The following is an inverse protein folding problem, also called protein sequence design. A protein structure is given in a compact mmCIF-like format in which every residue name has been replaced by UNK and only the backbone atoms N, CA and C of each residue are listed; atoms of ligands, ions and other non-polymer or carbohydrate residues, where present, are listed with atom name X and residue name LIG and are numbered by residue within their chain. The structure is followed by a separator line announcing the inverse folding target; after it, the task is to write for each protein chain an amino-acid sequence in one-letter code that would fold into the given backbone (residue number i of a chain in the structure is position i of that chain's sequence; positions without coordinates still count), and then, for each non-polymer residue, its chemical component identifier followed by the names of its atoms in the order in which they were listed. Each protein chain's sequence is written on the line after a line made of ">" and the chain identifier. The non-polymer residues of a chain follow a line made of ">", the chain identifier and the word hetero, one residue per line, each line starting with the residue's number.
data_IF_252183059208
#
_entry.id   IF_252183059208
#
_cell.length_a   1.000
_cell.length_b   1.000
_cell.length_c   1.000
_cell.angle_alpha   90.00
_cell.angle_beta   90.00
_cell.angle_gamma   90.00
#
_symmetry.space_group_name_H-M   'P 1'
#
loop_
_entity.id
_entity.type
_entity.pdbx_description
1 polymer ?
#
# COMPACT_ATOMS: atom_id res chain seq x y z
N UNK A 1 44.15 -45.54 -18.92
CA UNK A 1 43.72 -44.27 -17.64
C UNK A 1 42.54 -43.54 -18.29
N UNK A 2 41.65 -43.58 -17.91
CA UNK A 2 39.74 -42.95 -18.50
C UNK A 2 40.35 -41.47 -17.51
N UNK A 3 40.57 -40.42 -18.04
CA UNK A 3 40.11 -39.06 -17.70
C UNK A 3 38.70 -38.52 -17.49
N UNK A 4 38.02 -38.19 -16.51
CA UNK A 4 36.67 -38.13 -16.07
C UNK A 4 36.63 -36.33 -16.11
N UNK A 5 36.06 -36.01 -17.27
CA UNK A 5 35.59 -34.28 -17.43
C UNK A 5 34.99 -33.86 -16.58
N UNK A 6 35.32 -32.88 -15.62
CA UNK A 6 34.34 -32.38 -14.56
C UNK A 6 33.55 -31.19 -14.94
N UNK A 7 32.27 -31.37 -15.24
CA UNK A 7 31.61 -30.68 -16.41
C UNK A 7 30.59 -29.80 -14.98
N UNK A 8 31.65 -28.27 -14.51
CA UNK A 8 31.30 -27.16 -13.36
C UNK A 8 29.77 -26.39 -13.96
N UNK A 9 28.71 -27.43 -13.68
CA UNK A 9 27.78 -26.49 -13.77
C UNK A 9 27.65 -24.77 -13.30
N UNK A 10 27.93 -23.77 -13.77
CA UNK A 10 27.47 -22.52 -13.42
C UNK A 10 26.22 -22.36 -12.87
N UNK A 11 25.43 -22.81 -12.18
CA UNK A 11 24.64 -22.14 -10.74
C UNK A 11 25.27 -20.81 -10.76
N UNK A 12 24.84 -20.22 -11.61
CA UNK A 12 24.80 -18.50 -11.43
C UNK A 12 23.91 -18.51 -10.66
N UNK A 13 24.56 -18.15 -9.51
CA UNK A 13 23.93 -17.11 -8.09
C UNK A 13 23.34 -15.52 -8.61
N UNK A 14 22.05 -15.47 -9.05
CA UNK A 14 21.50 -14.32 -9.53
C UNK A 14 21.35 -13.82 -7.76
N UNK A 15 22.09 -12.65 -7.07
CA UNK A 15 22.12 -12.11 -6.46
C UNK A 15 21.01 -10.50 -6.83
N UNK A 16 19.99 -11.21 -6.58
CA UNK A 16 19.21 -10.05 -6.50
C UNK A 16 19.15 -9.19 -5.68
N UNK A 17 20.01 -7.88 -5.41
CA UNK A 17 19.88 -6.54 -4.60
C UNK A 17 18.95 -5.99 -4.41
N UNK A 18 17.39 -6.40 -3.59
CA UNK A 18 16.63 -5.29 -3.67
C UNK A 18 17.23 -4.08 -2.88
N UNK A 19 17.93 -3.26 -3.40
CA UNK A 19 17.88 -1.91 -3.40
C UNK A 19 16.54 -0.99 -2.00
N UNK A 20 16.50 -1.20 -0.56
CA UNK A 20 15.74 -0.72 0.18
C UNK A 20 15.11 0.58 -0.37
N UNK A 21 15.88 1.09 -0.93
CA UNK A 21 15.70 2.41 -2.06
C UNK A 21 14.70 2.35 -3.20
N UNK A 22 14.16 1.66 -3.50
CA UNK A 22 13.56 1.00 -4.54
C UNK A 22 11.97 0.86 -4.08
N UNK A 23 11.79 0.72 -2.82
CA UNK A 23 10.19 0.47 -2.16
C UNK A 23 9.16 2.09 -2.81
N UNK A 24 9.73 2.89 -3.39
CA UNK A 24 9.23 3.98 -3.63
C UNK A 24 8.85 4.12 -5.31
N UNK A 25 9.08 2.96 -5.96
CA UNK A 25 9.12 2.86 -7.87
C UNK A 25 8.04 1.53 -8.35
N UNK A 26 7.23 2.03 -8.79
CA UNK A 26 6.29 1.66 -9.71
C UNK A 26 7.29 0.93 -11.01
N UNK A 27 6.95 -0.26 -10.73
CA UNK A 27 7.71 -1.52 -11.70
C UNK A 27 7.34 -1.08 -13.40
N UNK A 28 8.18 -0.95 -14.31
CA UNK A 28 7.44 -0.30 -15.86
C UNK A 28 7.01 -2.02 -16.53
N UNK A 29 7.07 -2.62 -16.14
CA UNK A 29 6.56 -3.97 -16.70
C UNK A 29 5.32 -4.44 -15.66
N UNK A 30 4.81 -3.25 -14.29
CA UNK A 30 3.32 -3.20 -13.91
C UNK A 30 2.56 -3.00 -14.61
N UNK A 31 1.02 -3.38 -14.51
CA UNK A 31 -0.22 -2.89 -14.55
C UNK A 31 -0.18 -1.19 -14.78
N UNK A 32 -0.23 -1.17 -15.95
CA UNK A 32 -0.09 0.84 -15.95
C UNK A 32 -1.03 1.44 -15.21
N UNK A 33 -1.94 0.87 -14.90
CA UNK A 33 -3.26 1.41 -13.76
C UNK A 33 -2.34 1.58 -12.24
N UNK A 34 -1.73 0.73 -12.04
CA UNK A 34 -0.57 0.84 -10.86
C UNK A 34 -0.40 2.35 -10.70
N UNK A 35 0.41 3.15 -11.85
CA UNK A 35 0.49 4.40 -11.99
C UNK A 35 -0.19 5.57 -11.19
N UNK A 36 -1.59 5.22 -11.04
CA UNK A 36 -2.42 5.98 -10.34
C UNK A 36 -2.20 6.42 -9.35
N UNK A 37 -1.28 5.46 -7.90
CA UNK A 37 -0.85 5.19 -7.14
C UNK A 37 0.68 5.95 -6.92
N UNK A 38 1.16 6.37 -8.21
CA UNK A 38 2.17 7.00 -8.55
C UNK A 38 2.80 8.22 -6.87
N UNK A 39 1.25 9.56 -7.45
CA UNK A 39 1.16 10.50 -6.60
C UNK A 39 1.08 10.25 -4.74
N UNK A 40 0.56 9.16 -4.71
CA UNK A 40 0.63 8.69 -3.42
C UNK A 40 1.78 7.72 -3.09
N UNK A 41 2.55 8.01 -2.93
CA UNK A 41 4.01 7.12 -2.55
C UNK A 41 4.55 8.02 -1.41
N UNK A 42 4.96 7.42 -0.55
CA UNK A 42 5.39 8.23 0.49
C UNK A 42 5.22 8.79 1.84
N UNK A 43 5.22 9.32 2.65
CA UNK A 43 4.66 9.59 4.11
C UNK A 43 3.84 10.74 4.02
N UNK A 44 2.45 10.83 4.68
CA UNK A 44 1.72 11.80 4.58
C UNK A 44 1.03 12.33 6.06
N UNK A 45 1.28 13.27 6.38
CA UNK A 45 0.90 13.56 7.87
C UNK A 45 -1.00 14.07 7.50
N UNK A 46 -1.35 13.61 8.02
CA UNK A 46 -2.97 14.03 7.84
C UNK A 46 -3.42 14.91 9.00
N UNK A 47 -4.30 15.73 8.59
CA UNK A 47 -5.30 16.21 9.03
C UNK A 47 -6.86 16.38 8.95
N UNK A 48 -7.46 15.45 10.04
CA UNK A 48 -8.36 15.57 9.56
C UNK A 48 -9.81 16.34 10.88
N UNK A 49 -10.73 16.05 10.25
CA UNK A 49 -12.32 16.34 10.76
C UNK A 49 -13.75 15.74 10.36
N UNK A 50 -13.97 16.20 12.05
CA UNK A 50 -14.82 15.15 12.65
C UNK A 50 -16.51 16.28 12.24
N UNK A 51 -17.68 15.58 11.53
CA UNK A 51 -18.74 16.51 11.61
C UNK A 51 -19.42 15.80 12.95
N UNK A 52 -19.74 16.41 14.00
CA UNK A 52 -20.54 16.62 15.28
C UNK A 52 -22.17 16.56 14.50
N UNK A 53 -22.72 15.73 15.66
CA UNK A 53 -24.00 15.64 15.47
C UNK A 53 -24.83 16.88 15.45
N UNK A 54 -24.46 18.17 15.80
CA UNK A 54 -24.91 19.12 15.77
C UNK A 54 -24.47 20.12 14.55
N UNK A 55 -23.54 19.54 13.46
CA UNK A 55 -23.27 19.51 11.85
C UNK A 55 -22.39 20.81 12.19
N UNK A 56 -20.96 20.86 13.61
CA UNK A 56 -20.33 21.53 13.10
C UNK A 56 -18.98 20.38 13.12
N UNK A 57 -17.89 20.89 11.95
CA UNK A 57 -16.79 20.49 12.20
C UNK A 57 -15.71 20.73 13.04
N UNK A 58 -15.14 19.35 13.79
CA UNK A 58 -14.14 19.38 14.63
C UNK A 58 -13.12 19.07 14.04
N UNK A 59 -11.88 19.34 14.48
CA UNK A 59 -10.51 18.83 14.02
C UNK A 59 -10.35 17.95 15.29
N UNK A 60 -9.86 16.58 14.13
CA UNK A 60 -9.76 15.57 14.88
C UNK A 60 -8.14 15.32 15.08
N UNK A 61 -7.65 14.10 15.44
CA UNK A 61 -6.32 13.64 16.24
C UNK A 61 -5.20 13.84 15.27
N UNK A 62 -5.57 13.78 13.82
CA UNK A 62 -4.70 13.51 12.44
C UNK A 62 -4.62 12.09 12.10
N UNK A 63 -3.45 11.76 11.67
CA UNK A 63 -3.29 10.72 11.41
C UNK A 63 -1.90 10.53 10.16
N UNK A 64 -0.91 9.38 10.51
CA UNK A 64 0.12 9.33 9.28
C UNK A 64 -0.80 8.15 8.21
N UNK A 65 0.02 8.26 7.31
CA UNK A 65 -0.58 7.64 5.70
C UNK A 65 0.61 7.46 5.12
N UNK A 66 1.00 6.31 4.94
CA UNK A 66 2.64 5.64 4.40
C UNK A 66 1.99 4.98 3.29
N UNK A 67 2.64 5.23 2.31
CA UNK A 67 2.51 4.58 1.06
C UNK A 67 3.62 4.05 0.39
N UNK A 68 3.91 2.54 0.29
CA UNK A 68 4.81 2.29 -0.68
C UNK A 68 4.72 0.83 -1.68
N UNK A 69 5.59 0.75 -2.40
CA UNK A 69 5.18 -0.56 -3.03
C UNK A 69 6.00 -1.69 -2.75
N UNK A 70 5.20 -2.31 -2.96
CA UNK A 70 5.63 -4.31 -2.61
C UNK A 70 5.63 -5.27 -4.05
N UNK A 71 5.87 -6.29 -3.84
CA UNK A 71 5.76 -7.24 -5.16
C UNK A 71 6.78 -6.58 -5.78
N UNK A 72 7.94 -5.99 -5.94
CA UNK A 72 9.00 -5.48 -6.95
C UNK A 72 8.33 -4.61 -7.92
N UNK A 73 7.14 -3.63 -6.93
CA UNK A 73 6.52 -2.31 -7.99
C UNK A 73 5.46 -3.08 -8.48
N UNK A 74 4.71 -3.98 -8.53
CA UNK A 74 3.42 -4.66 -9.32
C UNK A 74 2.36 -3.91 -8.08
N UNK A 75 2.33 -3.68 -7.14
CA UNK A 75 1.40 -3.66 -6.07
C UNK A 75 1.86 -2.30 -5.10
N UNK A 76 0.42 -1.99 -4.56
CA UNK A 76 0.60 -0.93 -3.29
C UNK A 76 0.39 -1.64 -2.00
N UNK A 77 1.24 -1.06 -0.92
CA UNK A 77 0.78 -1.38 0.26
C UNK A 77 0.23 0.23 1.05
N UNK A 78 -0.52 0.22 1.87
CA UNK A 78 -0.73 1.92 2.52
C UNK A 78 -0.89 1.66 3.70
N UNK A 79 -0.09 1.94 4.95
CA UNK A 79 -0.49 1.98 6.31
C UNK A 79 -1.05 3.32 6.68
N UNK A 80 -1.93 3.14 7.56
CA UNK A 80 -2.88 3.80 8.05
C UNK A 80 -2.48 3.92 9.73
N UNK A 81 -2.19 5.12 10.33
CA UNK A 81 -2.38 4.81 11.39
C UNK A 81 -2.48 6.17 12.14
N UNK A 82 -3.92 6.02 13.01
CA UNK A 82 -4.14 6.94 13.94
C UNK A 82 -4.87 6.47 15.05
N UNK A 83 -4.74 7.68 15.96
CA UNK A 83 -4.29 9.47 15.92
C UNK A 83 -2.89 9.33 15.33
N UNK A 84 -2.03 10.50 15.04
CA UNK A 84 -0.83 10.30 14.29
C UNK A 84 0.13 10.60 15.24
N UNK A 85 1.09 9.68 15.01
CA UNK A 85 2.49 9.02 15.64
C UNK A 85 3.31 10.29 16.47
N UNK A 86 2.89 11.58 16.15
CA UNK A 86 3.49 12.65 17.05
C UNK A 86 2.28 12.93 18.72
N UNK A 87 0.85 12.10 18.78
CA UNK A 87 0.19 12.41 19.79
C UNK A 87 0.77 11.32 20.73
N UNK A 88 0.77 12.10 22.07
CA UNK A 88 1.62 11.00 23.18
C UNK A 88 0.36 10.34 23.55
N UNK A 89 -0.17 9.31 23.02
CA UNK A 89 -0.89 7.81 23.49
C UNK A 89 -0.17 6.44 23.51
N UNK A 90 -0.94 6.10 24.66
CA UNK A 90 -0.38 4.53 24.27
C UNK A 90 -0.43 3.34 23.01
N UNK A 91 -0.07 2.73 22.50
CA UNK A 91 -0.04 1.97 21.11
C UNK A 91 -0.86 0.94 21.48
N UNK A 92 -1.59 0.78 22.60
CA UNK A 92 -2.74 0.31 22.87
C UNK A 92 -3.89 0.98 21.84
N UNK A 93 -3.61 2.34 22.19
CA UNK A 93 -5.01 3.00 21.75
C UNK A 93 -4.80 3.48 20.61
N UNK A 94 -3.66 3.21 19.80
CA UNK A 94 -3.68 3.57 18.36
C UNK A 94 -4.17 2.45 17.41
N UNK A 95 -4.75 3.10 16.42
CA UNK A 95 -4.96 2.26 15.88
C UNK A 95 -3.96 1.94 14.36
N UNK A 96 -3.75 0.82 13.67
CA UNK A 96 -2.90 0.39 12.75
C UNK A 96 -3.94 -0.56 11.58
N UNK A 97 -3.91 0.33 10.97
CA UNK A 97 -4.24 -0.72 9.64
C UNK A 97 -3.56 -0.72 8.00
N UNK A 98 -3.27 -1.25 7.14
CA UNK A 98 -3.18 -1.49 6.05
C UNK A 98 -3.79 -1.66 4.47
N UNK A 99 -3.84 -1.57 3.85
CA UNK A 99 -4.67 -2.04 2.28
C UNK A 99 -3.41 -2.85 2.16
N UNK A 100 -3.31 -3.67 1.17
CA UNK A 100 -2.77 -4.13 0.04
C UNK A 100 -3.73 -4.28 -1.41
N UNK A 101 -3.12 -3.75 -2.31
CA UNK A 101 -3.57 -3.21 -3.49
C UNK A 101 -3.27 -3.77 -4.76
N UNK A 102 -3.81 -4.64 -5.48
CA UNK A 102 -3.08 -5.34 -6.59
C UNK A 102 -3.99 -5.08 -7.62
N UNK A 103 -3.49 -4.33 -9.13
CA UNK A 103 -5.08 -4.61 -10.27
C UNK A 103 -4.89 -5.91 -10.50
N UNK A 104 -6.12 -6.11 -11.46
CA UNK A 104 -6.32 -7.76 -11.72
C UNK A 104 -6.69 -6.93 -13.23
N UNK A 105 -6.00 -7.65 -14.29
CA UNK A 105 -5.88 -7.01 -15.74
C UNK A 105 -6.63 -7.97 -16.42
N UNK A 106 -7.09 -9.11 -15.96
CA UNK A 106 -8.17 -10.00 -16.17
C UNK A 106 -9.62 -9.22 -16.45
N UNK A 107 -9.78 -9.11 -15.10
CA UNK A 107 -11.05 -8.79 -14.49
C UNK A 107 -11.34 -7.14 -14.54
N UNK A 108 -10.74 -6.39 -15.01
CA UNK A 108 -10.04 -4.64 -15.02
C UNK A 108 -10.56 -4.37 -14.13
N UNK A 109 -10.23 -4.64 -12.40
CA UNK A 109 -10.26 -4.22 -11.65
C UNK A 109 -8.97 -4.03 -10.33
N UNK A 110 -9.39 -3.52 -9.22
CA UNK A 110 -8.51 -3.36 -8.05
C UNK A 110 -8.97 -4.73 -7.17
N UNK A 111 -8.07 -5.43 -6.65
CA UNK A 111 -8.45 -6.18 -5.55
C UNK A 111 -7.60 -5.36 -4.46
N UNK A 112 -8.12 -5.01 -3.25
CA UNK A 112 -7.79 -4.89 -2.14
C UNK A 112 -8.60 -5.23 -1.28
N UNK A 113 -7.32 -5.70 -0.09
CA UNK A 113 -7.49 -6.59 1.17
C UNK A 113 -7.25 -5.61 2.20
N UNK A 114 -8.22 -4.64 3.19
CA UNK A 114 -7.86 -4.26 4.65
C UNK A 114 -7.86 -4.80 5.60
N UNK A 115 -6.69 -4.57 6.35
CA UNK A 115 -6.37 -5.75 7.58
C UNK A 115 -6.34 -4.18 8.80
N UNK A 116 -6.78 -4.08 9.99
CA UNK A 116 -6.11 -3.80 11.56
C UNK A 116 -6.41 -4.40 12.09
N UNK A 117 -5.61 -3.94 13.20
CA UNK A 117 -5.61 -4.65 14.69
C UNK A 117 -6.96 -4.53 15.30
N UNK A 118 -7.50 -3.75 14.74
CA UNK A 118 -8.91 -3.26 15.59
C UNK A 118 -10.00 -4.36 15.31
N UNK A 119 -9.65 -5.17 14.31
CA UNK A 119 -10.18 -6.21 13.34
C UNK A 119 -9.58 -7.34 13.30
N UNK A 120 -9.87 -8.67 13.33
CA UNK A 120 -9.33 -9.88 13.34
C UNK A 120 -9.46 -10.73 11.84
N UNK A 121 -10.20 -9.83 11.48
CA UNK A 121 -10.50 -10.66 10.01
C UNK A 121 -10.01 -9.59 8.69
N UNK A 122 -9.83 -9.61 7.61
CA UNK A 122 -9.85 -9.05 6.56
C UNK A 122 -10.85 -8.70 5.90
N UNK A 123 -11.14 -7.09 5.35
CA UNK A 123 -11.88 -6.94 4.50
C UNK A 123 -11.84 -6.97 3.08
N UNK A 124 -12.14 -7.34 2.12
CA UNK A 124 -11.06 -7.16 0.67
C UNK A 124 -12.82 -6.88 0.02
N UNK A 125 -11.99 -5.81 -1.00
CA UNK A 125 -13.07 -5.13 -1.57
C UNK A 125 -12.47 -5.49 -3.36
N UNK A 126 -13.41 -4.57 -3.74
CA UNK A 126 -13.28 -4.72 -5.42
C UNK A 126 -13.21 -3.09 -6.03
N UNK A 127 -12.22 -2.74 -6.47
CA UNK A 127 -12.79 -1.13 -6.91
C UNK A 127 -12.23 -1.48 -8.52
N UNK A 128 -13.44 -0.80 -9.06
CA UNK A 128 -13.68 -0.99 -10.58
C UNK A 128 -12.57 0.71 -11.04
N UNK A 129 -11.93 0.15 -11.76
CA UNK A 129 -11.06 1.24 -12.52
C UNK A 129 -11.66 2.29 -12.92
N UNK A 130 -11.91 3.20 -13.00
CA UNK A 130 -13.31 4.43 -13.95
C UNK A 130 -11.85 6.01 -13.79
N UNK A 131 -11.48 5.92 -15.63
CA UNK A 131 -10.52 7.05 -15.54
C UNK A 131 -11.41 8.50 -15.28
N UNK A 132 -12.54 8.65 -15.04
CA UNK A 132 -13.49 9.98 -14.81
C UNK A 132 -13.34 10.54 -13.81
N UNK A 133 -13.32 9.34 -12.53
CA UNK A 133 -13.13 9.56 -10.98
C UNK A 133 -11.79 9.73 -10.60
N UNK A 134 -10.98 10.22 -11.06
CA UNK A 134 -9.17 10.36 -10.52
C UNK A 134 -9.39 11.49 -9.82
N UNK A 135 -9.97 12.43 -9.58
CA UNK A 135 -10.44 13.79 -8.94
C UNK A 135 -11.22 13.34 -7.05
N UNK A 136 -11.11 12.87 -6.67
CA UNK A 136 -11.97 12.38 -5.72
C UNK A 136 -11.62 11.03 -4.83
N UNK A 137 -10.69 11.34 -4.23
CA UNK A 137 -10.21 9.78 -2.85
C UNK A 137 -11.10 9.76 -1.85
N UNK A 138 -12.20 10.37 -1.85
CA UNK A 138 -13.34 11.09 -1.19
C UNK A 138 -14.28 9.73 -0.54
N UNK A 139 -14.24 8.22 -1.27
CA UNK A 139 -15.11 7.22 -1.34
C UNK A 139 -14.61 5.81 -0.96
N UNK A 140 -13.62 6.19 -0.86
CA UNK A 140 -12.83 4.79 -1.06
C UNK A 140 -12.82 3.59 0.25
N UNK A 141 -13.94 4.41 1.69
CA UNK A 141 -14.14 4.02 3.29
C UNK A 141 -15.20 4.58 3.41
N UNK A 142 -16.17 3.64 3.01
CA UNK A 142 -17.57 3.53 3.67
C UNK A 142 -18.29 2.20 4.17
#
# INVERSE_FOLDING_TARGET
>A
MRSLIFCLFLCGVVSAKADINDIDKINPNAPKETQQFEPLLGQWAITDFNLTADGRWQKGQGADWHWYTIFDGHAIQDDWIAPALNQDIPDSERQFGTNIRIFNPKENHWELAWMSKKRTAAEYLHGQYDKQRDCNARHFFR
#
